data_IF_619974479855
#
_entry.id   IF_619974479855
#
_cell.length_a   1.000
_cell.length_b   1.000
_cell.length_c   1.000
_cell.angle_alpha   90.00
_cell.angle_beta   90.00
_cell.angle_gamma   90.00
#
_symmetry.space_group_name_H-M   'P 1'
#
loop_
_entity.id
_entity.type
_entity.pdbx_description
1 polymer ?
#
# COMPACT_ATOMS: atom_id res chain seq x y z
N UNK A 1 -4.13 -21.92 19.47
CA UNK A 1 -4.29 -20.84 19.65
C UNK A 1 -3.31 -20.65 18.76
N UNK A 2 -4.30 -19.49 17.87
CA UNK A 2 -4.49 -18.51 16.62
C UNK A 2 -3.19 -17.55 16.97
N UNK A 3 -1.93 -17.96 16.02
CA UNK A 3 -0.89 -16.81 16.11
C UNK A 3 -1.45 -15.63 15.56
N UNK A 4 -1.54 -14.70 16.74
CA UNK A 4 -2.43 -13.07 15.80
C UNK A 4 -0.73 -12.45 15.77
N UNK A 5 -0.08 -12.95 14.90
CA UNK A 5 1.37 -11.94 13.94
C UNK A 5 0.67 -11.23 14.17
N UNK A 6 1.09 -10.04 14.80
CA UNK A 6 1.07 -8.71 15.40
C UNK A 6 2.55 -8.26 14.50
N UNK A 7 2.24 -6.95 13.41
CA UNK A 7 1.04 -6.03 13.14
C UNK A 7 0.17 -6.64 12.45
N UNK A 8 -1.09 -6.20 13.02
CA UNK A 8 -2.18 -6.29 12.21
C UNK A 8 -2.05 -5.97 10.54
N UNK A 9 -2.21 -6.30 9.73
CA UNK A 9 -1.44 -5.79 8.15
C UNK A 9 -3.01 -5.15 7.78
N UNK A 10 -2.59 -3.54 7.93
CA UNK A 10 -3.84 -2.69 7.08
C UNK A 10 -4.55 -3.54 6.04
N UNK A 11 -5.42 -2.89 5.83
CA UNK A 11 -6.52 -3.38 4.79
C UNK A 11 -7.02 -2.07 3.83
N UNK A 12 -6.69 -2.01 2.63
CA UNK A 12 -7.21 -0.70 2.16
C UNK A 12 -9.02 -0.96 2.16
N UNK A 13 -9.20 0.49 0.96
CA UNK A 13 -10.72 0.34 0.55
C UNK A 13 -11.61 -0.68 0.06
N UNK A 14 -10.86 -1.44 -0.31
CA UNK A 14 -11.02 -2.76 -1.03
C UNK A 14 -11.17 -4.14 -0.63
N UNK A 15 -10.48 -4.04 0.48
CA UNK A 15 -9.60 -5.31 1.25
C UNK A 15 -8.46 -5.68 0.62
N UNK A 16 -7.72 -5.24 0.55
CA UNK A 16 -6.00 -5.79 -0.21
C UNK A 16 -5.28 -5.55 1.17
N UNK A 17 -4.43 -6.28 1.59
CA UNK A 17 -3.35 -5.81 2.61
C UNK A 17 -2.38 -5.34 1.89
N UNK A 18 -2.33 -4.26 2.86
CA UNK A 18 -1.37 -3.42 2.55
C UNK A 18 0.14 -3.63 3.65
N UNK A 19 0.95 -3.31 2.97
CA UNK A 19 2.40 -3.91 3.42
C UNK A 19 3.53 -2.25 3.19
N UNK A 20 4.37 -2.44 4.25
CA UNK A 20 5.73 -1.40 3.66
C UNK A 20 6.51 -1.74 2.31
N UNK A 21 6.94 -0.61 1.40
CA UNK A 21 7.32 -1.07 0.28
C UNK A 21 6.37 -0.62 -0.48
N UNK A 22 4.93 -1.05 -0.44
CA UNK A 22 3.97 -0.98 -1.20
C UNK A 22 3.14 0.25 -2.03
N UNK A 23 3.53 -0.36 -3.36
CA UNK A 23 2.69 1.15 -4.30
C UNK A 23 0.75 1.26 -3.89
N UNK A 24 0.61 2.53 -3.48
CA UNK A 24 -0.92 3.25 -3.08
C UNK A 24 -0.94 4.29 -3.66
N UNK A 25 -2.22 3.99 -4.42
CA UNK A 25 -2.81 5.54 -5.40
C UNK A 25 -3.45 5.97 -3.82
N UNK A 26 -3.03 7.61 -3.50
CA UNK A 26 -3.91 8.09 -2.50
C UNK A 26 -5.66 8.42 -3.05
N UNK A 27 -6.45 8.17 -2.33
CA UNK A 27 -7.78 8.45 -2.53
C UNK A 27 -8.22 10.04 -2.25
N UNK A 28 -7.86 9.99 -0.54
CA UNK A 28 -8.10 11.53 0.14
C UNK A 28 -6.97 11.38 1.25
N UNK A 29 -7.14 12.38 1.23
CA UNK A 29 -6.14 13.25 2.20
C UNK A 29 -7.13 13.86 3.22
N UNK A 30 -8.68 13.95 3.80
CA UNK A 30 -9.19 14.38 4.37
C UNK A 30 -8.74 14.43 5.67
N UNK A 31 -8.44 12.86 6.16
CA UNK A 31 -8.12 12.67 7.78
C UNK A 31 -6.90 13.57 7.82
N UNK A 32 -5.93 14.21 7.11
CA UNK A 32 -4.66 14.80 7.58
C UNK A 32 -5.04 16.33 7.50
N UNK A 33 -5.59 16.92 6.25
CA UNK A 33 -5.99 18.21 5.80
C UNK A 33 -6.72 19.20 6.78
N UNK A 34 -7.42 18.29 7.81
CA UNK A 34 -8.47 19.66 8.56
C UNK A 34 -7.90 20.71 9.49
N UNK A 35 -6.46 19.87 9.97
CA UNK A 35 -5.77 20.67 11.11
C UNK A 35 -4.70 21.67 10.28
N UNK A 36 -4.50 21.54 9.30
CA UNK A 36 -2.97 21.90 8.89
C UNK A 36 -3.06 23.73 8.21
N UNK A 37 -1.98 23.96 7.97
CA UNK A 37 -1.97 25.26 7.06
C UNK A 37 -2.84 25.50 6.08
N UNK A 38 -3.07 26.40 5.60
CA UNK A 38 -3.83 26.25 3.40
C UNK A 38 -2.69 25.63 2.12
N UNK A 39 -1.40 26.11 2.90
CA UNK A 39 -0.12 25.70 2.10
C UNK A 39 -0.07 24.39 1.96
N UNK A 40 -0.37 23.73 3.10
CA UNK A 40 0.07 22.43 3.45
C UNK A 40 -0.83 21.56 2.99
N UNK A 41 -2.14 22.32 3.38
CA UNK A 41 -3.50 22.19 2.85
C UNK A 41 -3.47 21.17 1.03
N UNK A 42 -3.41 22.64 0.47
CA UNK A 42 -2.80 22.52 -1.12
C UNK A 42 -2.16 21.77 -1.45
N UNK A 43 -0.90 21.73 -0.68
CA UNK A 43 0.15 20.26 -0.95
C UNK A 43 -0.42 19.26 -0.73
N UNK A 44 -1.27 18.88 0.15
CA UNK A 44 -1.18 17.11 0.63
C UNK A 44 -2.95 17.23 -0.89
N UNK A 45 -3.88 18.17 -1.07
CA UNK A 45 -4.76 18.22 -1.99
C UNK A 45 -4.40 17.67 -3.12
N UNK A 46 -2.66 18.19 -3.74
CA UNK A 46 -2.24 18.13 -4.81
C UNK A 46 -1.55 16.58 -5.33
N UNK A 47 -1.05 15.66 -3.78
CA UNK A 47 -1.17 14.00 -3.58
C UNK A 47 -2.13 13.39 -3.98
N UNK A 48 -3.40 13.68 -4.05
CA UNK A 48 -4.60 13.26 -4.43
C UNK A 48 -4.67 12.33 -5.56
N UNK A 49 -4.31 11.13 -5.93
CA UNK A 49 -5.03 10.68 -7.43
C UNK A 49 -3.35 9.84 -7.29
N UNK A 50 -2.38 10.45 -6.97
CA UNK A 50 -0.41 10.36 -7.35
C UNK A 50 -0.42 9.05 -6.58
N UNK A 51 0.39 8.03 -7.11
CA UNK A 51 0.50 6.74 -6.77
C UNK A 51 1.79 7.14 -5.54
N UNK A 52 2.16 6.46 -4.31
CA UNK A 52 3.20 6.64 -3.27
C UNK A 52 3.66 5.16 -2.45
N UNK A 53 4.82 4.95 -2.47
CA UNK A 53 5.15 3.68 -1.98
C UNK A 53 5.13 4.17 0.09
N UNK A 54 4.60 3.08 0.55
CA UNK A 54 4.53 3.15 2.01
C UNK A 54 5.22 3.06 2.49
N UNK A 55 6.08 3.75 3.38
CA UNK A 55 7.33 3.73 4.03
C UNK A 55 7.44 3.24 5.48
N UNK A 56 6.00 3.64 6.20
CA UNK A 56 6.10 2.75 7.14
C UNK A 56 4.30 2.41 7.45
N UNK A 57 4.39 1.51 8.42
CA UNK A 57 2.77 0.97 9.17
C UNK A 57 3.12 1.25 10.43
N UNK A 58 2.22 2.35 11.51
CA UNK A 58 2.35 2.40 12.76
C UNK A 58 1.62 1.35 14.01
N UNK A 59 1.62 1.41 14.69
CA UNK A 59 1.19 0.20 15.53
C UNK A 59 -0.53 -0.10 15.59
N UNK A 60 -0.95 1.41 15.36
CA UNK A 60 -2.09 1.92 15.09
C UNK A 60 -3.04 1.57 13.74
N UNK A 61 -1.92 0.91 12.99
CA UNK A 61 -2.41 0.59 11.19
C UNK A 61 -2.36 1.98 10.50
N UNK A 62 -2.42 3.39 10.63
CA UNK A 62 -1.87 4.54 9.90
C UNK A 62 -0.57 4.11 8.76
N UNK A 63 -0.97 4.73 7.96
CA UNK A 63 0.44 4.38 6.77
C UNK A 63 0.63 6.15 6.45
N UNK A 64 2.10 5.56 6.40
CA UNK A 64 2.77 6.77 6.80
C UNK A 64 3.89 6.55 4.93
N UNK A 65 3.76 8.12 4.53
CA UNK A 65 4.48 8.42 3.06
C UNK A 65 5.75 9.36 3.59
N UNK A 66 6.44 8.93 2.57
CA UNK A 66 6.86 10.89 2.38
C UNK A 66 6.83 11.90 1.19
N UNK A 67 6.35 13.05 1.64
CA UNK A 67 6.49 13.77 0.47
C UNK A 67 7.68 14.03 -0.77
N UNK A 68 8.71 13.73 0.13
CA UNK A 68 9.93 14.06 -1.01
C UNK A 68 10.76 12.54 -1.26
N UNK A 69 11.02 12.41 -2.18
CA UNK A 69 11.76 11.08 -2.49
C UNK A 69 13.31 11.46 -1.70
N UNK A 70 13.82 12.26 -1.09
CA UNK A 70 14.55 12.45 -0.33
C UNK A 70 15.13 12.45 0.56
N UNK A 71 15.31 11.55 1.06
CA UNK A 71 15.36 11.07 2.67
C UNK A 71 14.16 10.23 3.52
N UNK A 72 14.04 9.29 3.94
CA UNK A 72 13.14 8.91 4.46
C UNK A 72 12.16 9.50 5.92
N UNK A 73 11.28 10.41 5.05
CA UNK A 73 10.95 11.22 6.31
C UNK A 73 9.78 11.36 6.25
N UNK A 74 9.01 10.68 7.15
CA UNK A 74 7.39 10.17 7.93
C UNK A 74 7.03 11.62 7.80
N UNK A 75 6.36 12.26 6.72
CA UNK A 75 5.85 13.86 6.52
C UNK A 75 4.35 13.64 6.94
N UNK A 76 3.85 12.45 6.49
CA UNK A 76 2.54 12.81 6.58
C UNK A 76 1.47 10.96 6.82
N UNK A 77 0.70 11.11 7.59
CA UNK A 77 -0.08 9.33 7.97
C UNK A 77 -1.36 9.77 6.93
N UNK A 78 -2.00 8.99 6.40
CA UNK A 78 -3.26 8.44 6.07
C UNK A 78 -4.04 7.35 6.55
N UNK A 79 -5.38 7.30 6.58
CA UNK A 79 -5.83 5.89 6.81
C UNK A 79 -5.90 5.07 5.68
N UNK A 80 -6.16 3.48 5.92
CA UNK A 80 -5.55 2.59 4.67
C UNK A 80 -6.94 2.70 3.54
N UNK A 81 -8.00 2.99 4.63
CA UNK A 81 -9.41 3.25 3.91
C UNK A 81 -9.20 4.76 2.55
N UNK A 82 -8.13 5.39 2.50
CA UNK A 82 -7.65 7.14 2.10
C UNK A 82 -7.26 6.25 0.78
N UNK A 83 -6.57 4.98 0.76
CA UNK A 83 -5.52 4.14 -0.12
C UNK A 83 -6.27 3.35 -0.71
N UNK A 84 -5.61 3.33 -2.31
CA UNK A 84 -5.61 1.89 -2.53
C UNK A 84 -4.58 1.08 -3.23
N UNK A 85 -4.21 0.09 -3.26
CA UNK A 85 -3.32 -0.76 -4.05
C UNK A 85 -3.30 -0.37 -5.40
N UNK A 86 -2.18 0.30 -5.73
CA UNK A 86 -1.93 0.51 -7.29
C UNK A 86 -1.79 -0.74 -8.14
N UNK A 87 -1.00 -1.24 -7.69
CA UNK A 87 -0.48 -3.08 -8.54
C UNK A 87 -1.13 -3.85 -7.42
N UNK A 88 -1.93 -4.63 -8.11
CA UNK A 88 -2.47 -6.32 -7.37
C UNK A 88 -0.54 -6.51 -7.03
N UNK A 89 -0.38 -7.28 -6.66
CA UNK A 89 0.86 -8.29 -6.55
C UNK A 89 0.77 -9.16 -7.34
N UNK A 90 1.37 -9.14 -8.49
CA UNK A 90 1.71 -9.77 -9.73
C UNK A 90 1.92 -11.01 -9.26
N UNK A 91 0.60 -11.72 -9.08
CA UNK A 91 0.72 -13.55 -8.78
C UNK A 91 1.46 -14.34 -9.95
N UNK A 92 2.75 -14.97 -9.52
CA UNK A 92 3.55 -14.94 -10.13
C UNK A 92 3.65 -15.46 -11.72
N UNK A 93 4.14 -14.72 -12.74
CA UNK A 93 4.81 -15.61 -13.37
C UNK A 93 5.36 -16.63 -13.07
N UNK A 94 4.88 -18.16 -12.82
CA UNK A 94 5.49 -19.01 -12.63
C UNK A 94 4.82 -19.82 -14.14
N UNK A 95 5.47 -20.11 -15.06
CA UNK A 95 4.98 -20.74 -15.47
C UNK A 95 5.50 -22.48 -15.25
N UNK A 96 4.90 -22.94 -14.44
CA UNK A 96 5.10 -24.09 -13.85
C UNK A 96 4.01 -25.02 -14.32
N UNK A 97 4.60 -25.93 -15.74
CA UNK A 97 4.21 -27.03 -15.89
C UNK A 97 2.55 -27.65 -16.23
N UNK A 98 2.48 -27.63 -17.22
CA UNK A 98 2.03 -28.98 -18.04
C UNK A 98 2.39 -30.04 -18.10
N UNK A 99 2.41 -31.11 -17.52
CA UNK A 99 3.27 -32.24 -17.68
C UNK A 99 1.93 -32.90 -18.36
N UNK A 100 1.97 -33.23 -20.00
CA UNK A 100 1.41 -34.54 -20.52
C UNK A 100 2.75 -35.57 -20.52
N UNK A 101 2.86 -37.03 -19.74
CA UNK A 101 3.70 -37.90 -19.67
C UNK A 101 2.60 -39.14 -20.73
N UNK A 102 3.21 -39.14 -22.45
CA UNK A 102 2.62 -40.37 -22.91
C UNK A 102 4.34 -40.56 -23.52
N UNK A 103 4.52 -41.99 -22.64
CA UNK A 103 5.40 -42.88 -23.61
C UNK A 103 4.21 -44.20 -23.37
N UNK A 104 4.18 -45.22 -23.98
CA UNK A 104 5.38 -46.13 -24.44
C UNK A 104 5.61 -46.41 -25.77
N UNK A 105 6.91 -46.44 -26.50
CA UNK A 105 7.64 -47.96 -26.53
C UNK A 105 6.63 -48.82 -27.64
N UNK A 106 6.82 -48.98 -28.59
CA UNK A 106 7.69 -49.84 -29.73
C UNK A 106 7.93 -49.36 -31.35
#
# INVERSE_FOLDING_TARGET
MSEQTFPLSPTDSLGHVLSVGTRVRIESVASCVHDLPLEDQDHLCSLVGQVREIVQIDSYGFVWFAVDHAERSEDFCLFPREVVLDSPPSEGSNPTFQRTATRPLN
#
